data_IF_833881173094
#
_entry.id   IF_833881173094
#
_cell.length_a   1.000
_cell.length_b   1.000
_cell.length_c   1.000
_cell.angle_alpha   90.00
_cell.angle_beta   90.00
_cell.angle_gamma   90.00
#
_symmetry.space_group_name_H-M   'P 1'
#
loop_
_entity.id
_entity.type
_entity.pdbx_description
1 polymer ?
#
# COMPACT_ATOMS: atom_id res chain seq x y z
N UNK A 1 17.36 16.95 7.75
CA UNK A 1 17.43 17.96 7.16
C UNK A 1 17.19 17.28 5.52
N UNK A 2 16.39 16.74 4.87
CA UNK A 2 16.66 15.71 4.35
C UNK A 2 17.80 15.72 3.31
N UNK A 3 18.73 14.75 2.62
CA UNK A 3 19.57 14.88 1.75
C UNK A 3 19.20 14.77 0.70
N UNK A 4 19.64 15.82 -0.30
CA UNK A 4 19.05 15.85 -1.46
C UNK A 4 20.09 14.75 -2.19
N UNK A 5 19.03 13.83 -3.33
CA UNK A 5 19.89 12.54 -3.73
C UNK A 5 20.19 13.25 -5.60
N UNK A 6 20.71 12.38 -5.93
CA UNK A 6 21.43 13.00 -7.19
C UNK A 6 20.41 11.64 -8.01
N UNK A 7 20.12 12.06 -8.96
CA UNK A 7 20.08 10.96 -9.92
C UNK A 7 20.91 9.36 -10.36
N UNK A 8 22.59 9.67 -10.11
CA UNK A 8 23.15 8.49 -10.64
C UNK A 8 23.09 7.74 -9.16
N UNK A 9 22.81 8.45 -7.80
CA UNK A 9 23.29 7.69 -6.51
C UNK A 9 21.88 6.91 -6.33
N UNK A 10 22.44 6.20 -5.79
CA UNK A 10 22.09 4.79 -5.28
C UNK A 10 21.73 4.72 -4.00
N UNK A 11 20.72 5.41 -3.50
CA UNK A 11 20.47 5.91 -2.32
C UNK A 11 18.91 4.90 -1.54
N UNK A 12 18.72 4.49 -1.57
CA UNK A 12 17.64 3.50 -1.22
C UNK A 12 17.85 2.97 -0.05
N UNK A 13 16.26 2.85 0.83
CA UNK A 13 16.56 2.45 1.93
C UNK A 13 17.43 0.70 2.33
N UNK A 14 17.23 -0.04 1.24
CA UNK A 14 17.88 -1.17 0.70
C UNK A 14 19.57 -1.24 0.99
N UNK A 15 19.81 -0.16 -0.04
CA UNK A 15 21.43 -0.08 -0.31
C UNK A 15 21.80 0.53 1.13
N UNK A 16 21.35 1.41 1.36
CA UNK A 16 21.80 2.29 2.80
C UNK A 16 22.02 1.48 3.57
N UNK A 17 20.74 0.54 4.24
CA UNK A 17 20.66 -0.59 5.37
C UNK A 17 21.65 -1.22 4.45
N UNK A 18 21.96 -2.36 3.75
CA UNK A 18 22.99 -2.94 3.38
C UNK A 18 24.29 -2.17 3.24
N UNK A 19 25.20 -1.05 3.42
CA UNK A 19 26.13 -0.63 3.40
C UNK A 19 26.34 -0.27 5.01
N UNK A 20 25.61 0.02 5.62
CA UNK A 20 25.72 0.24 7.09
C UNK A 20 25.95 -1.57 7.87
N UNK A 21 25.24 -2.97 7.25
CA UNK A 21 25.64 -3.90 7.70
C UNK A 21 26.78 -4.49 7.33
N UNK A 22 27.13 -3.78 5.95
CA UNK A 22 28.88 -3.96 5.72
C UNK A 22 29.27 -3.48 6.59
N UNK A 23 29.60 -1.88 7.16
CA UNK A 23 30.04 -1.07 7.84
C UNK A 23 30.40 -1.82 9.20
N UNK A 24 29.41 -2.34 9.77
CA UNK A 24 29.18 -3.15 11.00
C UNK A 24 29.64 -4.47 11.24
N UNK A 25 29.90 -5.40 10.02
CA UNK A 25 30.28 -7.01 10.20
C UNK A 25 31.92 -6.66 10.85
N UNK A 26 31.81 -7.81 11.40
CA UNK A 26 33.05 -8.39 11.62
C UNK A 26 34.44 -8.10 10.92
N UNK A 27 34.27 -7.78 9.79
CA UNK A 27 35.42 -7.54 8.70
C UNK A 27 34.48 -6.59 7.80
N UNK A 28 35.07 -5.51 8.14
CA UNK A 28 33.61 -4.82 7.98
C UNK A 28 35.00 -4.07 6.36
N UNK A 29 33.79 -3.45 5.22
CA UNK A 29 33.92 -3.46 4.10
C UNK A 29 34.71 -1.65 4.25
N UNK A 30 35.49 -0.96 3.37
CA UNK A 30 36.27 0.08 3.53
C UNK A 30 34.94 1.39 3.27
N UNK A 31 35.00 2.35 3.83
CA UNK A 31 34.10 3.47 3.64
C UNK A 31 34.25 4.19 1.95
N UNK A 32 35.37 3.74 1.06
CA UNK A 32 35.91 4.02 -0.36
C UNK A 32 34.52 3.01 -0.75
N UNK A 33 35.15 1.55 -0.23
CA UNK A 33 33.55 0.47 -1.07
C UNK A 33 32.19 1.11 -0.27
N UNK A 34 31.84 1.10 0.25
CA UNK A 34 30.97 1.93 0.82
C UNK A 34 30.28 3.23 -0.29
N UNK A 35 31.08 4.06 -0.37
CA UNK A 35 31.04 5.18 -1.16
C UNK A 35 30.63 4.26 -2.46
N UNK A 36 31.79 3.26 -3.23
CA UNK A 36 31.09 2.63 -4.46
C UNK A 36 29.65 2.28 -4.36
N UNK A 37 29.23 1.39 -3.38
CA UNK A 37 28.26 0.96 -3.58
C UNK A 37 26.61 1.75 -3.67
N UNK A 38 26.96 3.06 -2.59
CA UNK A 38 26.09 4.00 -2.89
C UNK A 38 25.97 4.90 -3.95
N UNK A 39 27.33 4.68 -5.31
CA UNK A 39 27.31 5.89 -6.26
C UNK A 39 27.13 7.14 -6.08
N UNK A 40 28.40 7.04 -4.61
CA UNK A 40 28.75 8.56 -4.30
C UNK A 40 30.24 8.13 -4.47
N UNK A 41 30.40 10.03 -4.80
CA UNK A 41 32.04 10.68 -4.97
C UNK A 41 32.66 10.15 -3.19
N UNK A 42 33.48 9.46 -3.57
CA UNK A 42 34.63 9.05 -1.78
C UNK A 42 34.55 10.78 -1.05
N UNK A 43 33.59 10.70 -0.21
CA UNK A 43 33.23 11.50 1.12
C UNK A 43 32.88 11.26 1.93
N UNK A 44 33.96 11.01 3.05
CA UNK A 44 32.84 10.02 3.96
C UNK A 44 32.49 11.22 5.17
N UNK A 45 32.10 12.12 4.89
CA UNK A 45 31.27 13.38 5.55
C UNK A 45 29.92 13.17 5.40
N UNK A 46 30.00 13.41 3.65
CA UNK A 46 28.63 12.39 2.68
C UNK A 46 28.22 11.11 3.27
N UNK A 47 29.12 10.34 3.59
CA UNK A 47 28.25 9.55 3.52
C UNK A 47 28.14 9.30 4.73
N UNK A 48 28.35 9.52 5.97
CA UNK A 48 28.05 9.84 7.37
C UNK A 48 26.78 10.37 7.58
N UNK A 49 26.80 11.40 6.87
CA UNK A 49 25.53 12.02 7.10
C UNK A 49 24.20 11.59 6.21
N UNK A 50 24.51 10.48 5.24
CA UNK A 50 23.25 9.27 4.93
C UNK A 50 23.01 8.20 6.22
N UNK A 51 23.72 7.54 6.48
CA UNK A 51 24.00 6.70 7.58
C UNK A 51 23.15 7.67 8.77
N UNK A 52 23.63 8.79 9.10
CA UNK A 52 22.78 9.16 10.30
C UNK A 52 21.05 9.72 9.82
N UNK A 53 21.21 9.95 8.70
CA UNK A 53 19.22 10.67 8.08
C UNK A 53 18.46 9.32 7.91
N UNK A 54 19.62 8.33 7.94
CA UNK A 54 18.69 6.64 7.52
C UNK A 54 18.40 6.38 9.09
N UNK A 55 19.39 6.31 10.08
CA UNK A 55 19.49 6.06 11.00
C UNK A 55 18.16 6.95 12.19
N UNK A 56 18.42 7.90 11.70
CA UNK A 56 17.23 8.91 12.50
C UNK A 56 15.66 8.66 11.79
N UNK A 57 15.37 8.34 10.54
CA UNK A 57 14.28 7.65 10.21
C UNK A 57 13.95 6.42 10.17
N UNK A 58 14.76 5.30 10.77
CA UNK A 58 14.36 4.21 11.24
C UNK A 58 14.08 4.20 12.84
N UNK A 59 14.99 4.86 13.65
CA UNK A 59 14.69 5.18 15.09
C UNK A 59 13.50 5.64 14.73
N UNK A 60 12.70 6.61 13.95
CA UNK A 60 11.46 7.82 14.26
C UNK A 60 10.71 6.82 13.68
N UNK A 61 10.67 6.02 12.88
CA UNK A 61 9.56 5.00 12.52
C UNK A 61 9.37 3.74 13.60
N UNK A 62 10.39 3.23 14.63
CA UNK A 62 10.28 2.32 15.19
C UNK A 62 9.64 2.94 16.60
N UNK A 63 10.37 4.07 16.98
CA UNK A 63 9.47 5.17 17.70
C UNK A 63 7.67 5.03 17.84
N UNK A 64 7.56 5.64 16.80
CA UNK A 64 6.27 5.57 16.34
C UNK A 64 5.59 4.05 16.31
N UNK A 65 6.08 3.04 15.82
CA UNK A 65 5.47 1.57 16.05
C UNK A 65 5.56 1.28 17.53
N UNK A 66 6.46 1.67 18.20
CA UNK A 66 6.38 1.63 19.78
C UNK A 66 5.14 2.12 20.64
N UNK A 67 5.03 3.17 20.50
CA UNK A 67 4.17 3.78 20.51
C UNK A 67 2.56 3.28 20.40
N UNK A 68 2.31 2.77 18.93
CA UNK A 68 1.16 2.20 18.27
C UNK A 68 1.15 0.66 19.34
N UNK A 69 2.11 -0.19 19.52
CA UNK A 69 2.29 -1.44 19.98
C UNK A 69 1.04 -1.57 21.26
N UNK A 70 0.46 -2.85 20.54
CA UNK A 70 -0.53 -3.36 22.18
C UNK A 70 -1.55 -2.25 21.77
N UNK A 71 -2.13 -1.11 20.83
CA UNK A 71 -3.38 -0.28 21.01
C UNK A 71 -4.15 -0.74 20.26
N UNK A 72 -5.56 -0.92 20.20
CA UNK A 72 -6.59 -1.45 18.96
C UNK A 72 -6.66 -0.03 18.10
N UNK A 73 -7.13 -0.68 17.34
CA UNK A 73 -7.74 0.13 15.89
C UNK A 73 -8.69 1.09 16.63
N UNK A 74 -8.02 2.60 16.17
CA UNK A 74 -9.11 3.74 16.90
C UNK A 74 -10.05 3.78 15.40
N UNK A 75 -11.40 4.34 15.70
CA UNK A 75 -12.23 5.18 14.35
C UNK A 75 -11.27 5.80 13.55
N UNK A 76 -10.55 6.58 13.90
CA UNK A 76 -9.71 7.49 12.94
C UNK A 76 -8.63 6.60 11.79
N UNK A 77 -8.12 5.83 12.24
CA UNK A 77 -7.20 4.74 12.26
C UNK A 77 -7.78 3.66 10.79
N UNK A 78 -9.18 3.46 10.94
CA UNK A 78 -10.05 2.54 10.73
C UNK A 78 -10.47 3.72 9.44
N UNK A 79 -11.02 5.09 9.68
CA UNK A 79 -10.97 5.41 8.57
C UNK A 79 -9.98 5.85 7.35
N UNK A 80 -8.78 6.00 8.28
CA UNK A 80 -7.61 6.20 7.58
C UNK A 80 -7.30 4.64 6.38
N UNK A 81 -7.17 3.65 7.14
CA UNK A 81 -7.58 2.36 6.33
C UNK A 81 -7.99 2.58 5.19
N UNK A 82 -9.15 2.51 5.03
CA UNK A 82 -10.40 2.72 4.49
C UNK A 82 -9.89 3.49 3.33
N UNK A 83 -9.93 4.75 3.59
CA UNK A 83 -9.56 5.42 2.42
C UNK A 83 -8.35 5.52 1.20
N UNK A 84 -7.41 5.30 2.22
CA UNK A 84 -6.16 4.37 1.36
C UNK A 84 -6.02 3.42 0.79
N UNK A 85 -7.01 2.58 1.00
CA UNK A 85 -7.26 1.56 0.15
C UNK A 85 -8.31 1.45 -0.75
N UNK A 86 -9.36 2.33 -0.53
CA UNK A 86 -9.90 2.88 -1.60
C UNK A 86 -9.09 3.70 -2.67
N UNK A 87 -8.16 4.62 -2.30
CA UNK A 87 -7.65 5.04 -2.99
C UNK A 87 -6.13 4.55 -3.76
N UNK A 88 -6.50 3.39 -3.50
CA UNK A 88 -5.68 2.08 -4.46
C UNK A 88 -4.36 1.86 -3.83
N UNK A 89 -4.09 2.43 -2.82
CA UNK A 89 -2.77 1.77 -1.81
C UNK A 89 -2.85 0.22 -1.73
N UNK A 90 -1.82 -0.48 -1.98
CA UNK A 90 -1.42 -1.71 -1.08
C UNK A 90 -1.75 -1.85 0.71
N UNK A 91 -1.83 -2.85 1.13
CA UNK A 91 -1.53 -3.10 2.80
C UNK A 91 -0.48 -2.74 3.08
N UNK A 92 0.75 -3.12 2.31
CA UNK A 92 2.22 -2.52 3.06
C UNK A 92 2.47 -0.89 2.97
N UNK A 93 2.19 -0.13 2.03
CA UNK A 93 2.18 1.23 2.00
C UNK A 93 1.01 2.02 3.10
N UNK A 94 0.38 0.78 3.11
CA UNK A 94 -1.02 1.77 4.18
C UNK A 94 -0.15 1.56 5.32
N UNK A 95 0.44 0.43 6.08
CA UNK A 95 1.37 -0.20 7.42
C UNK A 95 2.22 0.65 7.17
N UNK A 96 2.92 1.48 6.24
CA UNK A 96 4.33 2.47 6.48
C UNK A 96 3.51 3.75 6.79
N UNK A 97 2.48 3.93 5.98
CA UNK A 97 1.87 5.25 6.42
C UNK A 97 1.41 5.55 7.92
N UNK A 98 0.84 4.30 8.59
CA UNK A 98 0.12 4.57 9.81
C UNK A 98 1.11 3.98 11.23
N UNK A 99 2.01 3.73 10.52
CA UNK A 99 3.03 3.07 11.59
C UNK A 99 2.58 2.05 12.16
N UNK A 100 1.75 1.10 11.52
CA UNK A 100 1.39 0.18 11.66
C UNK A 100 2.03 -1.45 11.14
N UNK A 101 1.27 -2.72 11.90
CA UNK A 101 2.25 -3.69 11.03
C UNK A 101 1.21 -4.27 9.82
N UNK A 102 1.87 -4.48 8.71
CA UNK A 102 0.99 -5.16 7.93
C UNK A 102 -0.08 -5.71 8.31
N UNK A 103 -0.08 -6.67 9.36
CA UNK A 103 -0.92 -7.62 9.94
C UNK A 103 -1.90 -7.33 10.44
N UNK A 104 -1.70 -5.90 11.15
CA UNK A 104 -2.65 -5.19 12.03
C UNK A 104 -3.49 -4.63 10.67
N UNK A 105 -2.81 -4.44 9.91
CA UNK A 105 -3.79 -3.68 8.72
C UNK A 105 -4.91 -4.67 7.63
N UNK A 106 -4.42 -5.32 7.42
CA UNK A 106 -4.82 -6.97 6.87
C UNK A 106 -5.96 -7.70 7.93
N UNK A 107 -5.85 -7.51 9.23
CA UNK A 107 -6.87 -7.73 10.12
C UNK A 107 -7.89 -6.65 10.22
N UNK A 108 -8.17 -5.21 9.88
CA UNK A 108 -8.92 -4.36 10.30
C UNK A 108 -9.26 -4.46 8.47
N UNK A 109 -8.88 -4.61 7.59
CA UNK A 109 -9.28 -4.84 6.17
C UNK A 109 -10.58 -5.70 6.26
N UNK A 110 -9.87 -7.11 7.02
CA UNK A 110 -10.86 -8.39 7.22
C UNK A 110 -12.19 -8.21 7.79
N UNK A 111 -11.82 -7.55 8.93
CA UNK A 111 -12.96 -7.47 9.84
C UNK A 111 -14.00 -6.47 9.39
N UNK A 112 -14.03 -5.55 8.54
CA UNK A 112 -14.63 -4.79 7.49
C UNK A 112 -15.45 -5.47 6.18
N UNK A 113 -14.47 -6.17 6.03
CA UNK A 113 -15.16 -7.16 4.39
C UNK A 113 -14.53 -6.59 3.62
N UNK A 114 -13.46 -5.75 3.21
CA UNK A 114 -13.29 -5.12 2.21
C UNK A 114 -11.82 -6.28 1.43
N UNK A 115 -12.91 -6.52 0.51
CA UNK A 115 -12.18 -7.39 -0.87
C UNK A 115 -10.84 -6.62 -0.85
N UNK A 116 -9.96 -7.77 -0.89
CA UNK A 116 -8.58 -7.92 -1.35
C UNK A 116 -8.51 -7.44 -2.59
N UNK A 117 -7.48 -6.77 -3.12
CA UNK A 117 -6.86 -6.47 -4.59
C UNK A 117 -5.22 -7.66 -4.05
N UNK A 118 -6.68 -8.31 -5.56
CA UNK A 118 -5.81 -9.47 -6.18
C UNK A 118 -4.46 -9.48 -6.79
N UNK A 119 -3.34 -9.89 -6.91
CA UNK A 119 -2.34 -9.54 -7.73
C UNK A 119 -2.59 -9.78 -9.30
N UNK A 120 -2.18 -8.64 -10.29
CA UNK A 120 -2.50 -8.90 -11.38
C UNK A 120 -2.24 -10.47 -12.11
N UNK A 121 -1.00 -11.41 -11.56
CA UNK A 121 -0.53 -12.34 -11.92
C UNK A 121 -1.50 -13.60 -11.36
N UNK A 122 -2.33 -13.11 -11.11
CA UNK A 122 -3.19 -14.69 -9.83
C UNK A 122 -4.53 -14.04 -10.61
N UNK A 123 -4.83 -14.89 -12.14
CA UNK A 123 -5.47 -14.81 -12.97
C UNK A 123 -6.94 -16.12 -12.70
N UNK A 124 -6.35 -17.18 -11.45
CA UNK A 124 -7.83 -17.81 -11.29
C UNK A 124 -8.18 -17.59 -9.97
N UNK A 125 -7.65 -16.81 -9.42
CA UNK A 125 -7.85 -15.79 -7.97
C UNK A 125 -8.60 -14.63 -8.40
N UNK A 126 -8.29 -14.24 -9.59
CA UNK A 126 -9.05 -13.08 -10.21
C UNK A 126 -10.50 -13.69 -10.90
N UNK A 127 -10.33 -14.93 -11.29
CA UNK A 127 -11.56 -15.10 -12.22
C UNK A 127 -12.69 -15.99 -11.52
N UNK A 128 -12.21 -16.72 -9.65
CA UNK A 128 -12.68 -16.68 -9.43
C UNK A 128 -13.04 -16.65 -7.88
N UNK A 129 -12.87 -14.76 -7.95
CA UNK A 129 -12.68 -13.79 -6.27
C UNK A 129 -14.23 -13.74 -6.41
N UNK A 130 -14.33 -14.19 -4.80
CA UNK A 130 -15.90 -13.95 -4.58
C UNK A 130 -15.68 -12.77 -3.59
N UNK A 131 -16.89 -12.42 -3.42
CA UNK A 131 -17.03 -10.73 -2.26
C UNK A 131 -17.62 -11.54 -1.02
N UNK A 132 -16.29 -10.65 0.10
CA UNK A 132 -16.88 -11.46 1.36
C UNK A 132 -18.50 -10.94 1.31
N UNK A 133 -19.45 -11.45 1.87
CA UNK A 133 -21.04 -11.45 2.54
C UNK A 133 -21.16 -10.15 3.02
N UNK A 134 -20.73 -9.48 3.90
CA UNK A 134 -20.73 -8.14 4.28
C UNK A 134 -20.15 -6.93 3.33
N UNK A 135 -19.81 -7.48 2.51
CA UNK A 135 -19.59 -6.28 0.66
C UNK A 135 -20.69 -6.40 -0.22
N UNK A 136 -21.72 -7.61 -0.13
CA UNK A 136 -22.36 -7.76 -1.22
C UNK A 136 -24.03 -6.90 -0.77
N UNK A 137 -24.39 -6.07 -1.39
CA UNK A 137 -25.84 -5.35 -1.78
C UNK A 137 -26.51 -5.67 -2.97
N UNK A 138 -27.72 -6.00 -2.53
CA UNK A 138 -28.93 -5.88 -3.85
C UNK A 138 -29.05 -4.15 -4.52
N UNK A 139 -29.12 -3.04 -3.84
CA UNK A 139 -28.92 -1.59 -4.10
C UNK A 139 -27.84 -0.76 -3.90
N UNK A 140 -27.49 -0.45 -4.67
CA UNK A 140 -26.71 0.33 -4.67
C UNK A 140 -27.14 2.58 -5.14
N UNK A 141 -26.17 3.39 -4.53
CA UNK A 141 -26.75 5.19 -4.75
C UNK A 141 -25.89 5.07 -5.89
N UNK A 142 -26.22 5.95 -6.53
CA UNK A 142 -25.47 6.92 -7.36
C UNK A 142 -24.17 7.83 -6.80
N UNK A 143 -23.30 7.51 -7.34
CA UNK A 143 -21.79 7.89 -7.00
C UNK A 143 -21.33 7.12 -5.59
N UNK A 144 -21.97 5.93 -5.87
CA UNK A 144 -21.24 5.27 -4.49
C UNK A 144 -19.94 4.45 -5.12
N UNK A 145 -19.38 4.19 -3.86
CA UNK A 145 -17.90 3.38 -4.41
C UNK A 145 -17.98 2.12 -4.12
N UNK A 146 -18.11 1.51 -4.82
CA UNK A 146 -18.22 -0.55 -5.10
C UNK A 146 -16.95 -1.24 -5.55
N UNK A 147 -16.52 -2.37 -5.34
CA UNK A 147 -15.85 -3.04 -5.62
C UNK A 147 -15.98 -4.34 -6.89
N UNK A 148 -15.54 -3.63 -8.07
CA UNK A 148 -15.49 -4.53 -9.49
C UNK A 148 -14.86 -6.02 -9.10
N UNK A 149 -15.88 -6.93 -8.96
CA UNK A 149 -14.85 -8.07 -9.01
C UNK A 149 -14.50 -8.70 -9.87
N UNK A 150 -14.59 -8.39 -11.10
CA UNK A 150 -13.73 -9.11 -12.47
C UNK A 150 -12.53 -7.86 -12.73
N UNK A 151 -12.84 -7.31 -12.43
CA UNK A 151 -11.70 -5.89 -12.98
C UNK A 151 -10.86 -5.85 -11.75
N UNK A 152 -11.07 -6.44 -10.52
CA UNK A 152 -10.48 -6.16 -9.43
C UNK A 152 -9.95 -4.84 -9.05
N UNK A 153 -10.56 -4.14 -9.23
CA UNK A 153 -10.46 -2.52 -8.57
C UNK A 153 -11.98 -1.99 -8.18
N UNK A 154 -11.61 -1.35 -7.29
CA UNK A 154 -12.92 0.07 -7.05
C UNK A 154 -13.36 0.59 -8.18
N UNK A 155 -14.86 0.73 -7.90
CA UNK A 155 -15.81 1.66 -8.90
C UNK A 155 -16.33 2.43 -8.73
N UNK A 156 -17.20 3.48 -9.01
CA UNK A 156 -18.27 4.61 -8.52
C UNK A 156 -19.54 3.72 -9.63
N UNK A 157 -20.19 4.07 -9.01
CA UNK A 157 -21.52 3.46 -9.72
C UNK A 157 -22.01 4.78 -10.19
N UNK A 158 -22.64 5.04 -11.49
CA UNK A 158 -22.91 5.81 -12.77
C UNK A 158 -24.40 6.21 -12.58
N UNK A 159 -25.08 4.88 -13.08
CA UNK A 159 -26.26 4.74 -12.69
C UNK A 159 -27.08 3.56 -13.00
N UNK A 160 -28.36 3.31 -12.25
CA UNK A 160 -29.24 2.08 -13.05
C UNK A 160 -29.24 1.98 -14.23
N UNK A 161 -28.98 0.38 -14.85
CA UNK A 161 -29.78 0.21 -16.46
C UNK A 161 -30.50 -0.53 -16.19
N UNK A 162 -31.86 0.09 -17.12
CA UNK A 162 -32.99 -0.63 -17.68
C UNK A 162 -33.79 -1.00 -15.87
N UNK A 163 -34.56 0.01 -15.47
CA UNK A 163 -34.68 -0.18 -14.27
C UNK A 163 -36.06 -1.04 -14.21
N UNK A 164 -37.02 -0.60 -15.58
CA UNK A 164 -37.60 -1.26 -15.98
C UNK A 164 -38.13 -2.72 -15.91
N UNK A 165 -37.20 -3.21 -16.02
CA UNK A 165 -36.65 -4.30 -16.31
C UNK A 165 -36.82 -5.55 -15.37
N UNK A 166 -36.39 -4.85 -14.34
CA UNK A 166 -35.65 -5.41 -12.99
C UNK A 166 -36.35 -6.58 -11.97
N UNK A 167 -37.31 -6.05 -12.01
CA UNK A 167 -38.58 -7.12 -11.27
C UNK A 167 -38.53 -8.32 -12.29
N UNK A 168 -38.89 -8.62 -13.56
CA UNK A 168 -38.60 -9.59 -14.39
C UNK A 168 -37.23 -10.26 -13.96
N UNK A 169 -36.38 -9.45 -13.85
CA UNK A 169 -35.05 -10.23 -13.84
C UNK A 169 -34.11 -10.88 -12.70
N UNK A 170 -35.22 -10.26 -11.67
CA UNK A 170 -34.74 -10.54 -10.47
C UNK A 170 -33.50 -9.93 -9.44
N UNK A 171 -33.02 -8.98 -10.32
CA UNK A 171 -31.56 -8.50 -10.46
C UNK A 171 -31.84 -6.58 -10.78
N UNK A 172 -31.05 -5.98 -9.82
CA UNK A 172 -31.07 -4.59 -10.71
C UNK A 172 -29.48 -4.58 -11.38
N UNK A 173 -29.46 -3.95 -12.87
CA UNK A 173 -28.10 -3.77 -13.54
C UNK A 173 -27.66 -2.23 -13.00
N UNK A 174 -26.47 -2.21 -12.75
CA UNK A 174 -25.95 -0.76 -12.50
C UNK A 174 -24.34 -0.37 -13.79
N UNK A 175 -24.28 0.44 -14.32
CA UNK A 175 -23.13 1.15 -15.15
C UNK A 175 -22.43 1.49 -14.23
N UNK A 176 -21.29 1.01 -14.37
CA UNK A 176 -19.82 1.44 -12.95
C UNK A 176 -18.89 1.67 -13.73
N UNK A 177 -18.15 2.97 -13.60
CA UNK A 177 -16.95 2.84 -13.74
C UNK A 177 -15.48 2.65 -12.47
N UNK A 178 -14.63 1.61 -13.58
CA UNK A 178 -13.59 1.94 -12.60
C UNK A 178 -12.91 3.05 -12.20
N UNK A 179 -11.86 3.16 -10.85
CA UNK A 179 -11.02 3.66 -10.83
C UNK A 179 -9.83 3.25 -11.11
N UNK A 180 -8.91 4.50 -11.27
CA UNK A 180 -7.60 4.06 -12.00
C UNK A 180 -7.36 2.63 -12.38
N UNK A 181 -8.09 1.80 -13.26
CA UNK A 181 -7.39 0.52 -14.31
C UNK A 181 -6.89 1.13 -15.37
N UNK A 182 -6.14 0.90 -15.73
CA UNK A 182 -5.24 1.09 -17.04
C UNK A 182 -5.86 -0.07 -18.15
N UNK A 183 -6.17 1.00 -19.23
CA UNK A 183 -6.34 0.12 -20.60
C UNK A 183 -5.55 -1.46 -20.90
N UNK A 184 -4.14 -1.21 -20.16
CA UNK A 184 -3.89 -2.32 -20.43
C UNK A 184 -4.36 -3.81 -19.40
N UNK A 185 -5.01 -3.33 -18.45
CA UNK A 185 -5.93 -4.38 -16.90
C UNK A 185 -7.31 -4.32 -17.60
N UNK A 186 -7.62 -3.64 -18.50
CA UNK A 186 -9.07 -3.98 -18.81
C UNK A 186 -9.24 -5.40 -20.07
#
# INVERSE_FOLDING_TARGET
MAIKTRKHENLTETNIQHVMELLNEDSPITKKEACSILNISYNTTRLNKIIEDHLETVAYRERRKAQNKGKGATEMEIKQVVNFYLDGANVSDIAKSLYRSPAFIKAVVERLGIPQKLPQTDYEGRRNAMLPEQCVADEFEVGEKIWAVRQNYPALVEKELRPEGAEERGYKLYLCHTIECSQEDL
#
